data_IF_120988632888
#
_entry.id   IF_120988632888
#
_cell.length_a   1.000
_cell.length_b   1.000
_cell.length_c   1.000
_cell.angle_alpha   90.00
_cell.angle_beta   90.00
_cell.angle_gamma   90.00
#
_symmetry.space_group_name_H-M   'P 1'
#
loop_
_entity.id
_entity.type
_entity.pdbx_description
1 polymer ?
#
# COMPACT_ATOMS: atom_id res chain seq x y z
N UNK A 1 10.32 22.48 -18.84
CA UNK A 1 10.36 21.09 -19.83
C UNK A 1 10.58 19.80 -19.48
N UNK A 2 10.83 19.46 -18.34
CA UNK A 2 10.97 18.37 -17.66
C UNK A 2 10.19 17.51 -17.13
N UNK A 3 8.96 18.29 -16.79
CA UNK A 3 7.77 18.38 -16.44
C UNK A 3 6.14 17.47 -17.44
N UNK A 4 7.12 18.05 -18.44
CA UNK A 4 5.62 17.25 -19.80
C UNK A 4 5.63 15.47 -19.63
N UNK A 5 6.74 15.15 -19.20
CA UNK A 5 6.80 13.41 -19.01
C UNK A 5 6.29 12.84 -17.98
N UNK A 6 6.51 13.43 -17.02
CA UNK A 6 6.30 13.43 -15.42
C UNK A 6 4.36 13.07 -15.39
N UNK A 7 3.85 14.60 -16.27
CA UNK A 7 2.87 15.58 -16.15
C UNK A 7 1.89 14.39 -17.32
N UNK A 8 2.14 13.86 -17.90
CA UNK A 8 1.83 12.76 -19.01
C UNK A 8 2.19 11.86 -18.45
N UNK A 9 2.46 11.17 -17.73
CA UNK A 9 2.57 9.50 -17.26
C UNK A 9 1.43 9.38 -16.44
N UNK A 10 1.21 10.73 -15.53
CA UNK A 10 0.46 11.49 -14.49
C UNK A 10 -0.75 11.19 -15.05
N UNK A 11 -1.21 12.34 -15.93
CA UNK A 11 -2.35 12.53 -17.36
C UNK A 11 -2.80 11.18 -17.20
N UNK A 12 -2.45 10.21 -17.76
CA UNK A 12 -2.69 9.08 -18.59
C UNK A 12 -3.28 7.99 -16.93
N UNK A 13 -2.23 7.94 -16.03
CA UNK A 13 -2.91 7.06 -15.45
C UNK A 13 -4.12 8.22 -13.90
N UNK A 14 -4.14 9.24 -13.71
CA UNK A 14 -5.59 9.72 -13.48
C UNK A 14 -6.78 9.38 -14.07
N UNK A 15 -6.53 9.05 -15.98
CA UNK A 15 -7.39 9.05 -17.31
C UNK A 15 -7.84 7.39 -16.91
N UNK A 16 -6.77 6.40 -16.48
CA UNK A 16 -6.81 5.40 -16.29
C UNK A 16 -6.54 4.63 -17.95
N UNK A 17 -5.70 5.62 -18.48
CA UNK A 17 -5.42 5.29 -20.00
C UNK A 17 -4.02 4.63 -20.14
N UNK A 18 -4.22 3.33 -20.46
CA UNK A 18 -2.56 2.30 -21.00
C UNK A 18 -1.53 3.15 -22.00
N UNK A 19 -0.78 3.83 -21.57
CA UNK A 19 0.34 4.12 -22.30
C UNK A 19 1.06 3.02 -23.42
N UNK A 20 0.99 3.56 -24.70
CA UNK A 20 1.42 2.56 -25.75
C UNK A 20 3.31 2.21 -25.64
N UNK A 21 3.68 1.41 -26.26
CA UNK A 21 5.09 0.85 -25.91
C UNK A 21 6.07 1.73 -26.35
N UNK A 22 5.44 2.60 -27.64
CA UNK A 22 6.18 3.55 -28.36
C UNK A 22 6.59 5.39 -27.09
N UNK A 23 4.99 5.31 -26.88
CA UNK A 23 4.85 6.79 -25.29
C UNK A 23 5.85 6.18 -24.20
N UNK A 24 5.92 4.78 -23.81
CA UNK A 24 6.57 4.54 -22.97
C UNK A 24 8.17 4.62 -23.24
N UNK A 25 8.36 4.61 -24.24
CA UNK A 25 10.12 4.46 -24.90
C UNK A 25 10.48 6.15 -24.71
N UNK A 26 9.62 6.96 -25.48
CA UNK A 26 10.08 8.54 -25.33
C UNK A 26 10.31 9.15 -24.07
N UNK A 27 9.13 8.22 -22.97
CA UNK A 27 9.09 8.51 -21.53
C UNK A 27 10.55 8.05 -20.64
N UNK A 28 10.87 7.28 -21.16
CA UNK A 28 11.87 6.35 -20.73
C UNK A 28 13.49 7.53 -21.22
N UNK A 29 13.45 7.88 -22.88
CA UNK A 29 15.13 8.79 -22.86
C UNK A 29 14.41 9.79 -22.28
N UNK A 30 13.57 10.53 -22.52
CA UNK A 30 13.26 11.38 -21.96
C UNK A 30 13.44 11.89 -19.93
N UNK A 31 13.13 11.00 -19.54
CA UNK A 31 13.51 10.81 -17.88
C UNK A 31 15.24 10.16 -18.23
N UNK A 32 15.78 9.63 -18.50
CA UNK A 32 17.45 9.36 -18.77
C UNK A 32 18.17 10.50 -19.30
N UNK A 33 18.24 11.76 -20.34
CA UNK A 33 18.33 13.05 -20.54
C UNK A 33 18.32 13.78 -19.59
N UNK A 34 17.41 13.90 -18.65
CA UNK A 34 17.13 14.90 -17.25
C UNK A 34 16.94 13.83 -16.28
N UNK A 35 18.04 13.14 -15.79
CA UNK A 35 18.22 12.42 -14.62
C UNK A 35 18.74 13.66 -13.88
N UNK A 36 18.40 13.61 -12.26
CA UNK A 36 18.79 14.51 -11.47
C UNK A 36 18.24 15.98 -11.56
N UNK A 37 17.38 16.30 -12.82
CA UNK A 37 16.78 17.43 -12.88
C UNK A 37 15.27 17.74 -12.18
N UNK A 38 14.58 16.26 -11.70
CA UNK A 38 13.34 16.02 -11.24
C UNK A 38 13.44 16.10 -9.84
N UNK A 39 12.39 17.07 -9.51
CA UNK A 39 11.86 17.48 -8.18
C UNK A 39 11.55 16.22 -7.80
N UNK A 40 11.39 15.53 -5.99
CA UNK A 40 10.92 14.89 -5.25
C UNK A 40 9.06 14.39 -5.37
N UNK A 41 8.77 15.31 -5.64
CA UNK A 41 7.26 15.28 -6.27
C UNK A 41 6.97 15.08 -7.43
N UNK A 42 7.75 14.97 -8.35
CA UNK A 42 7.60 15.01 -9.78
C UNK A 42 8.03 13.29 -9.49
N UNK A 43 9.34 12.94 -9.28
CA UNK A 43 9.82 11.42 -9.00
C UNK A 43 8.59 10.54 -8.56
N UNK A 44 7.92 10.55 -7.42
CA UNK A 44 6.75 10.08 -6.88
C UNK A 44 5.76 10.18 -7.50
N UNK A 45 4.95 10.86 -8.50
CA UNK A 45 4.27 11.54 -9.44
C UNK A 45 4.49 10.30 -10.31
N UNK A 46 5.77 10.20 -10.76
CA UNK A 46 6.46 8.96 -11.78
C UNK A 46 5.97 7.82 -11.24
N UNK A 47 6.34 7.44 -10.28
CA UNK A 47 6.23 6.00 -9.56
C UNK A 47 4.99 5.69 -8.91
N UNK A 48 4.25 6.64 -8.53
CA UNK A 48 2.68 6.44 -8.38
C UNK A 48 1.85 6.12 -9.56
N UNK A 49 1.97 6.66 -10.83
CA UNK A 49 1.96 6.20 -12.00
C UNK A 49 1.97 5.44 -12.52
N UNK A 50 2.81 4.47 -12.60
CA UNK A 50 3.00 3.19 -12.54
C UNK A 50 2.26 2.07 -12.01
N UNK A 51 2.25 2.21 -10.38
CA UNK A 51 1.38 1.79 -9.30
C UNK A 51 -0.38 2.12 -9.60
N UNK A 52 -0.48 3.15 -10.00
CA UNK A 52 -1.68 3.24 -10.52
C UNK A 52 -2.36 2.60 -12.11
N UNK A 53 -1.67 2.34 -12.90
CA UNK A 53 -1.71 1.95 -14.02
C UNK A 53 -1.81 0.28 -14.13
N UNK A 54 -0.60 -0.04 -12.78
CA UNK A 54 -0.49 -1.70 -12.60
C UNK A 54 0.27 -2.08 -13.87
N UNK A 55 1.34 -1.28 -13.83
CA UNK A 55 2.40 -1.28 -15.08
C UNK A 55 3.50 -1.04 -14.41
N UNK A 56 4.56 -2.57 -14.64
CA UNK A 56 5.33 -2.41 -14.11
C UNK A 56 6.24 -1.73 -15.11
N UNK A 57 7.48 -0.91 -14.71
CA UNK A 57 8.08 0.15 -15.80
C UNK A 57 9.61 -0.83 -16.12
N UNK A 58 10.76 -0.69 -17.54
CA UNK A 58 11.23 -1.34 -17.29
C UNK A 58 12.48 -1.26 -16.33
N UNK A 59 13.06 -2.52 -16.25
CA UNK A 59 14.35 -2.72 -14.74
C UNK A 59 14.97 -1.74 -14.57
N UNK A 60 15.63 -1.08 -16.08
CA UNK A 60 16.44 -0.43 -16.11
C UNK A 60 16.37 1.53 -15.51
N UNK A 61 15.25 1.45 -15.99
CA UNK A 61 14.91 2.99 -15.08
C UNK A 61 14.44 2.49 -13.58
N UNK A 62 13.93 1.44 -13.27
CA UNK A 62 13.51 1.71 -12.04
C UNK A 62 15.09 1.50 -11.19
N UNK A 63 15.94 1.40 -11.23
CA UNK A 63 17.65 1.19 -11.27
C UNK A 63 17.94 2.64 -10.74
N UNK A 64 17.50 3.18 -12.17
CA UNK A 64 17.93 5.01 -12.18
C UNK A 64 17.02 5.59 -11.63
N UNK A 65 15.77 5.92 -11.27
CA UNK A 65 14.75 6.03 -10.97
C UNK A 65 15.14 6.24 -9.36
N UNK A 66 15.72 4.40 -8.63
CA UNK A 66 15.98 4.73 -7.07
C UNK A 66 17.13 5.76 -6.79
N UNK A 67 18.03 5.72 -7.81
CA UNK A 67 19.55 5.99 -7.44
C UNK A 67 18.99 7.73 -7.41
N UNK A 68 18.09 8.28 -8.17
CA UNK A 68 17.73 9.58 -8.43
C UNK A 68 16.90 9.62 -6.97
N UNK A 69 15.78 8.70 -6.89
CA UNK A 69 15.11 8.98 -5.68
C UNK A 69 15.63 9.30 -4.08
N UNK A 70 16.90 8.52 -3.82
CA UNK A 70 17.58 8.43 -2.98
C UNK A 70 18.33 9.42 -2.67
N UNK A 71 18.77 10.13 -3.40
CA UNK A 71 19.51 11.57 -3.43
C UNK A 71 18.85 12.44 -2.62
N UNK A 72 17.25 12.61 -2.67
CA UNK A 72 15.96 13.05 -2.06
C UNK A 72 15.22 12.87 -1.18
N UNK A 73 15.31 11.40 -0.98
CA UNK A 73 14.53 11.09 -0.03
C UNK A 73 14.56 11.57 1.50
N UNK A 74 15.19 12.46 1.91
CA UNK A 74 15.05 12.82 3.11
C UNK A 74 14.44 13.95 3.23
N UNK A 75 14.12 14.35 1.96
CA UNK A 75 13.00 15.66 1.77
C UNK A 75 11.62 15.36 1.65
N UNK A 76 11.74 14.11 1.41
CA UNK A 76 9.82 13.63 0.48
C UNK A 76 8.96 13.79 2.08
N UNK A 77 7.74 14.34 1.84
CA UNK A 77 6.45 13.97 3.16
C UNK A 77 6.31 12.75 3.16
N UNK A 78 5.77 12.42 3.89
CA UNK A 78 5.53 10.72 4.48
C UNK A 78 4.25 10.00 3.33
N UNK A 79 3.59 11.24 2.64
CA UNK A 79 2.21 10.63 1.38
C UNK A 79 3.35 10.33 0.35
N UNK A 80 4.25 11.44 -0.17
CA UNK A 80 5.16 10.66 -1.15
C UNK A 80 6.20 9.19 -0.66
N UNK A 81 6.68 9.35 -0.08
CA UNK A 81 7.27 7.93 0.64
C UNK A 81 6.70 6.82 0.47
N UNK A 82 5.42 6.93 1.42
CA UNK A 82 4.20 5.44 1.51
C UNK A 82 3.33 5.05 0.22
N UNK A 83 3.35 6.36 -0.60
CA UNK A 83 2.79 5.83 -2.36
C UNK A 83 3.70 5.21 -3.20
N UNK A 84 5.00 5.84 -2.95
CA UNK A 84 6.04 5.09 -3.82
C UNK A 84 6.18 3.37 -3.38
N UNK A 85 6.15 3.34 -1.55
CA UNK A 85 6.27 1.72 -1.32
C UNK A 85 4.87 1.29 -1.87
N UNK A 86 4.19 1.85 -1.76
CA UNK A 86 2.56 1.60 -2.12
C UNK A 86 2.75 0.47 -3.93
N UNK A 87 3.19 1.76 -4.46
CA UNK A 87 3.84 1.91 -6.07
C UNK A 87 4.21 0.50 -6.25
N UNK A 88 5.45 0.01 -5.99
CA UNK A 88 6.05 -0.88 -5.84
C UNK A 88 5.14 -2.44 -5.58
N UNK A 89 4.35 -2.20 -4.63
CA UNK A 89 3.45 -3.35 -4.24
C UNK A 89 2.33 -3.71 -4.81
N UNK A 90 2.16 -2.65 -5.67
CA UNK A 90 0.88 -2.71 -6.47
C UNK A 90 1.23 -3.11 -8.10
N UNK A 91 2.47 -2.65 -8.50
CA UNK A 91 3.00 -3.40 -9.54
C UNK A 91 4.00 -4.80 -9.43
N UNK A 92 4.72 -5.39 -8.21
CA UNK A 92 4.73 -6.51 -7.74
C UNK A 92 6.15 -6.57 -7.96
N UNK A 93 6.48 -5.25 -8.05
CA UNK A 93 8.40 -5.24 -8.20
C UNK A 93 8.51 -4.85 -6.76
N UNK A 94 9.86 -6.15 -5.95
CA UNK A 94 10.37 -5.61 -5.02
C UNK A 94 11.47 -4.87 -5.23
N UNK A 95 11.64 -3.68 -4.66
CA UNK A 95 12.73 -2.51 -4.56
C UNK A 95 14.03 -3.11 -4.23
N UNK A 96 15.18 -2.58 -4.72
CA UNK A 96 16.57 -3.17 -4.50
C UNK A 96 16.98 -2.69 -3.10
N UNK A 97 17.73 -3.69 -2.65
CA UNK A 97 18.13 -3.48 -1.28
C UNK A 97 18.60 -2.35 -0.71
N UNK A 98 19.07 -1.73 -1.56
CA UNK A 98 19.91 -0.53 -1.33
C UNK A 98 18.89 0.79 -0.88
N UNK A 99 17.75 0.62 -1.79
CA UNK A 99 16.52 1.54 -1.91
C UNK A 99 15.86 1.17 -0.71
N UNK A 100 15.39 -0.16 -0.70
CA UNK A 100 14.70 -0.28 0.90
C UNK A 100 15.13 -0.15 2.18
N UNK A 101 16.72 0.19 2.07
CA UNK A 101 17.20 0.13 3.41
C UNK A 101 17.22 1.72 3.41
N UNK A 102 17.86 2.87 2.86
CA UNK A 102 17.13 4.49 2.44
C UNK A 102 15.56 4.24 2.97
N UNK A 103 14.94 3.81 2.07
CA UNK A 103 13.64 4.00 2.55
C UNK A 103 12.91 3.59 4.00
N UNK A 104 13.47 2.38 4.76
CA UNK A 104 13.56 1.89 6.00
C UNK A 104 13.90 3.25 7.16
N UNK A 105 15.20 3.69 6.47
CA UNK A 105 16.18 4.87 7.74
C UNK A 105 14.91 6.09 7.63
N UNK A 106 14.40 6.27 6.69
CA UNK A 106 14.10 7.55 6.40
C UNK A 106 12.38 7.28 7.24
N UNK A 107 11.88 6.01 6.88
CA UNK A 107 10.31 5.57 7.68
C UNK A 107 10.98 5.61 9.01
N UNK A 108 11.60 5.20 9.92
CA UNK A 108 12.01 5.29 11.31
C UNK A 108 12.99 6.73 11.49
N UNK A 109 12.67 7.60 11.11
CA UNK A 109 13.21 8.90 11.30
C UNK A 109 11.74 9.47 11.59
N UNK A 110 11.26 9.37 10.90
CA UNK A 110 9.73 10.27 10.29
C UNK A 110 8.03 9.72 10.56
N UNK A 111 8.36 8.81 11.11
CA UNK A 111 6.93 7.85 10.96
C UNK A 111 6.11 8.97 12.21
N UNK A 112 6.63 9.46 12.85
CA UNK A 112 5.67 10.76 13.44
C UNK A 112 5.38 11.70 13.16
N UNK A 113 5.18 11.72 11.56
CA UNK A 113 5.47 12.84 10.83
C UNK A 113 3.49 11.94 9.84
N UNK A 114 3.34 11.26 10.12
CA UNK A 114 2.83 10.20 8.91
C UNK A 114 1.58 9.99 9.58
N UNK A 115 0.09 10.04 8.94
CA UNK A 115 -1.09 9.86 9.38
C UNK A 115 -1.99 8.50 8.85
N UNK A 116 -3.45 8.30 8.94
CA UNK A 116 -3.25 7.35 9.12
C UNK A 116 -3.47 6.03 7.65
N UNK A 117 -3.54 6.89 6.52
CA UNK A 117 -3.68 6.60 5.10
C UNK A 117 -2.41 6.00 4.78
N UNK A 118 -0.99 6.88 5.19
CA UNK A 118 0.60 6.63 4.45
C UNK A 118 0.78 5.24 5.36
N UNK A 119 -0.09 4.79 7.11
CA UNK A 119 0.58 3.58 7.82
C UNK A 119 -0.30 2.52 6.97
N UNK A 120 -1.31 2.67 5.98
CA UNK A 120 -2.52 1.58 5.99
C UNK A 120 -1.70 1.25 4.41
N UNK A 121 -1.20 2.24 3.80
CA UNK A 121 -0.53 2.00 2.75
C UNK A 121 0.94 1.16 2.90
N UNK A 122 1.86 1.84 4.07
CA UNK A 122 3.03 0.80 4.34
C UNK A 122 2.54 -0.40 4.61
N UNK A 123 1.80 -0.56 5.86
CA UNK A 123 1.71 -2.58 6.02
C UNK A 123 1.30 -3.10 5.37
N UNK A 124 0.22 -2.72 3.88
CA UNK A 124 -0.17 -3.26 3.10
C UNK A 124 0.84 -3.67 2.19
N UNK A 125 1.54 -2.81 1.57
CA UNK A 125 2.72 -2.67 0.64
C UNK A 125 3.79 -3.88 1.44
N UNK A 126 3.99 -3.76 2.19
CA UNK A 126 5.00 -5.05 3.35
C UNK A 126 4.77 -5.83 3.19
N UNK A 127 3.48 -6.43 3.60
CA UNK A 127 2.58 -7.85 3.38
C UNK A 127 2.04 -7.88 2.33
N UNK A 128 2.32 -6.73 1.01
CA UNK A 128 1.97 -7.83 -0.35
C UNK A 128 3.19 -7.99 -1.34
N UNK A 129 4.24 -7.02 -0.44
CA UNK A 129 5.90 -7.82 -1.05
C UNK A 129 6.45 -8.85 -0.72
N UNK A 130 5.67 -9.44 0.68
CA UNK A 130 6.65 -9.97 1.56
C UNK A 130 7.60 -9.51 2.47
N UNK A 131 7.21 -8.44 2.46
CA UNK A 131 9.11 -7.76 2.97
C UNK A 131 8.65 -7.49 5.22
N UNK A 132 9.52 -8.54 5.47
CA UNK A 132 9.18 -8.54 6.94
C UNK A 132 9.93 -7.23 7.76
N UNK A 133 9.78 -6.31 7.95
CA UNK A 133 10.57 -4.51 8.34
C UNK A 133 11.15 -4.87 9.57
N UNK A 134 11.30 -6.04 10.55
CA UNK A 134 11.54 -5.80 11.81
C UNK A 134 10.76 -5.64 12.89
N UNK A 135 11.06 -5.95 13.73
CA UNK A 135 10.75 -5.71 15.42
C UNK A 135 10.47 -3.94 15.53
N UNK A 136 11.66 -3.39 15.56
CA UNK A 136 11.54 -1.92 15.71
C UNK A 136 10.60 -1.38 14.73
N UNK A 137 10.77 -1.30 13.82
CA UNK A 137 9.51 -1.03 12.65
C UNK A 137 8.28 -1.38 12.99
N UNK A 138 7.65 -2.55 13.45
CA UNK A 138 6.75 -3.27 13.49
C UNK A 138 6.00 -2.03 14.77
N UNK A 139 7.37 -2.05 15.80
CA UNK A 139 6.72 -1.31 17.24
C UNK A 139 6.59 -0.19 16.66
N UNK A 140 7.25 1.03 16.34
CA UNK A 140 7.17 2.08 15.66
C UNK A 140 5.91 2.32 14.49
N UNK A 141 5.51 1.73 13.78
CA UNK A 141 4.42 1.58 12.92
C UNK A 141 2.76 1.41 14.28
N UNK A 142 2.77 0.39 14.86
CA UNK A 142 2.10 0.12 15.95
C UNK A 142 1.70 1.46 16.83
N UNK A 143 2.89 2.11 17.73
CA UNK A 143 2.71 3.21 18.22
C UNK A 143 2.14 4.57 18.06
N UNK A 144 2.12 4.54 16.20
CA UNK A 144 1.99 5.62 15.74
C UNK A 144 0.74 5.37 14.91
N UNK A 145 0.34 4.30 14.32
CA UNK A 145 -1.37 3.54 14.35
C UNK A 145 -1.99 4.49 15.60
N UNK A 146 -1.83 3.59 16.63
CA UNK A 146 -2.47 4.23 17.76
C UNK A 146 -2.75 5.47 17.80
N UNK A 147 -1.76 6.33 17.64
CA UNK A 147 -1.42 7.60 17.72
C UNK A 147 -3.08 8.22 16.79
N UNK A 148 -2.56 8.55 15.81
CA UNK A 148 -3.48 8.52 14.37
C UNK A 148 -5.26 8.05 14.82
N UNK A 149 -5.16 7.13 15.04
CA UNK A 149 -6.67 6.20 15.65
C UNK A 149 -7.25 7.02 16.38
N UNK A 150 -6.64 7.55 17.67
CA UNK A 150 -6.67 8.29 18.39
C UNK A 150 -7.26 9.47 18.17
N UNK A 151 -6.92 10.13 17.41
CA UNK A 151 -6.31 11.29 16.77
C UNK A 151 -7.75 11.49 16.00
N UNK A 152 -8.56 10.45 15.83
CA UNK A 152 -9.14 10.44 14.04
C UNK A 152 -10.45 11.18 14.12
N UNK A 153 -11.07 11.76 15.10
CA UNK A 153 -12.47 12.81 15.64
C UNK A 153 -11.62 14.07 15.03
N UNK A 154 -11.05 14.31 15.35
CA UNK A 154 -10.15 15.50 15.27
C UNK A 154 -9.36 15.76 13.53
N UNK A 155 -9.17 14.88 13.20
CA UNK A 155 -9.26 14.84 11.50
C UNK A 155 -9.53 13.51 11.08
N UNK A 156 -10.76 13.79 10.58
CA UNK A 156 -11.84 12.90 10.33
C UNK A 156 -10.72 12.04 9.33
N UNK A 157 -10.77 10.76 9.27
CA UNK A 157 -10.32 10.28 8.16
C UNK A 157 -11.30 10.16 7.44
N UNK A 158 -10.41 10.64 5.55
CA UNK A 158 -11.95 10.53 4.48
C UNK A 158 -12.37 9.04 4.58
N UNK A 159 -13.47 8.76 4.66
CA UNK A 159 -13.81 7.70 4.10
C UNK A 159 -13.36 7.39 2.53
N UNK A 160 -12.42 6.55 2.59
CA UNK A 160 -11.86 5.81 1.48
C UNK A 160 -13.23 4.90 1.08
N UNK A 161 -13.66 5.50 0.02
CA UNK A 161 -14.92 4.85 -0.63
C UNK A 161 -14.71 3.65 -0.80
N UNK A 162 -15.97 2.73 -0.85
CA UNK A 162 -15.90 1.21 -0.90
C UNK A 162 -15.62 1.37 -2.53
N UNK A 163 -15.68 1.49 -3.63
CA UNK A 163 -15.11 1.82 -4.73
C UNK A 163 -13.84 2.12 -4.63
N UNK A 164 -13.61 2.93 -3.88
CA UNK A 164 -11.59 3.32 -4.05
C UNK A 164 -11.20 1.77 -3.92
N UNK A 165 -11.39 1.63 -2.34
CA UNK A 165 -11.17 -0.08 -2.02
C UNK A 165 -11.22 -1.20 -3.16
N UNK A 166 -12.19 -0.95 -3.78
CA UNK A 166 -11.67 -2.27 -4.90
C UNK A 166 -11.40 -1.60 -6.13
N UNK A 167 -11.37 -0.93 -6.15
CA UNK A 167 -10.25 -0.05 -7.25
C UNK A 167 -9.10 -0.41 -7.16
N UNK A 168 -8.68 -0.64 -5.72
CA UNK A 168 -7.14 -0.92 -5.28
C UNK A 168 -7.01 -2.48 -5.28
N UNK A 169 -7.94 -3.24 -4.83
CA UNK A 169 -7.79 -4.61 -4.60
C UNK A 169 -7.54 -4.98 -3.42
N UNK A 170 -8.59 -3.71 -3.03
CA UNK A 170 -7.99 -3.90 -1.44
C UNK A 170 -9.35 -4.21 -1.00
N UNK A 171 -10.34 -5.62 -1.22
CA UNK A 171 -11.62 -6.29 -0.48
C UNK A 171 -10.86 -5.82 1.31
N UNK A 172 -12.38 -5.34 1.80
CA UNK A 172 -12.65 -5.76 2.90
C UNK A 172 -13.12 -7.29 3.37
N UNK A 173 -11.82 -8.38 3.55
CA UNK A 173 -11.91 -9.38 4.49
C UNK A 173 -13.36 -8.74 4.93
N UNK A 174 -14.09 -9.67 4.92
CA UNK A 174 -16.07 -9.12 5.01
C UNK A 174 -16.13 -9.62 6.38
N UNK A 175 -16.92 -8.90 7.23
CA UNK A 175 -17.34 -9.17 8.45
C UNK A 175 -18.34 -10.18 8.01
N UNK A 176 -17.75 -11.39 8.27
CA UNK A 176 -18.96 -12.77 8.30
C UNK A 176 -19.91 -12.45 9.36
N UNK A 177 -20.95 -11.98 7.77
CA UNK A 177 -22.58 -11.19 8.36
C UNK A 177 -23.55 -12.55 9.43
N UNK A 178 -22.88 -11.95 10.62
CA UNK A 178 -23.79 -12.20 11.84
C UNK A 178 -25.85 -11.85 11.06
N UNK A 179 -26.27 -12.70 11.15
CA UNK A 179 -27.48 -12.43 10.71
C UNK A 179 -27.98 -12.51 9.11
N UNK A 180 -28.27 -13.34 8.76
CA UNK A 180 -29.50 -14.28 7.87
C UNK A 180 -29.40 -15.65 7.64
N UNK A 181 -29.88 -16.37 8.03
CA UNK A 181 -30.95 -17.29 7.56
C UNK A 181 -31.78 -18.04 9.07
N UNK A 182 -32.58 -17.19 9.20
CA UNK A 182 -33.49 -17.92 10.45
C UNK A 182 -34.07 -19.30 9.53
N UNK A 183 -33.88 -19.65 8.46
CA UNK A 183 -34.86 -20.70 7.25
C UNK A 183 -34.11 -21.67 7.09
N UNK A 184 -33.17 -21.93 7.53
CA UNK A 184 -32.30 -23.26 6.65
C UNK A 184 -32.45 -24.54 7.83
N UNK A 185 -33.25 -24.89 8.43
CA UNK A 185 -33.64 -26.32 9.33
C UNK A 185 -32.96 -27.47 8.55
N UNK A 186 -31.52 -27.45 9.01
CA UNK A 186 -30.90 -29.05 8.60
C UNK A 186 -30.51 -29.58 10.63
N UNK A 187 -31.54 -30.37 10.82
CA UNK A 187 -31.65 -31.15 11.75
C UNK A 187 -30.31 -31.70 12.88
N UNK A 188 -30.27 -30.91 13.64
CA UNK A 188 -29.05 -31.34 14.33
C UNK A 188 -29.60 -32.23 15.44
N UNK A 189 -29.15 -33.61 15.65
CA UNK A 189 -30.05 -34.68 16.71
C UNK A 189 -30.15 -34.25 18.16
N UNK A 190 -31.13 -34.53 18.21
CA UNK A 190 -31.57 -34.01 19.61
C UNK A 190 -30.81 -34.81 20.48
N UNK A 191 -29.71 -34.19 21.52
CA UNK A 191 -29.53 -35.04 23.00
C UNK A 191 -30.61 -35.76 23.42
N UNK A 192 -31.03 -37.25 23.29
CA UNK A 192 -31.72 -37.77 24.36
C UNK A 192 -31.22 -37.10 25.95
N UNK A 193 -31.59 -36.46 26.66
CA UNK A 193 -31.92 -36.79 28.39
C UNK A 193 -33.02 -37.60 28.33
N UNK A 194 -32.55 -38.90 28.89
CA UNK A 194 -33.44 -39.62 29.38
C UNK A 194 -32.31 -40.37 30.65
N UNK A 195 -33.61 -39.69 32.18
CA UNK A 195 -33.09 -40.11 33.57
C UNK A 195 -33.37 -41.66 33.06
N UNK A 196 -32.76 -42.69 33.54
CA UNK A 196 -32.64 -43.59 35.11
C UNK A 196 -31.21 -44.54 35.07
N UNK A 197 -30.73 -44.70 35.86
CA UNK A 197 -30.92 -45.87 36.86
C UNK A 197 -29.72 -46.22 38.09
N UNK A 198 -30.81 -45.49 38.86
CA UNK A 198 -29.75 -46.21 40.12
C UNK A 198 -29.85 -47.41 40.11
N UNK A 199 -28.51 -48.29 40.34
CA UNK A 199 -28.44 -49.64 40.89
C UNK A 199 -26.80 -49.64 41.39
N UNK A 200 -26.34 -50.12 42.61
CA UNK A 200 -25.41 -50.10 43.45
C UNK A 200 -24.31 -50.84 42.94
N UNK A 201 -22.98 -50.78 44.01
CA UNK A 201 -21.78 -51.65 44.34
C UNK A 201 -21.06 -51.26 44.00
N UNK A 202 -19.60 -50.98 45.15
CA UNK A 202 -19.20 -51.06 46.31
C UNK A 202 -18.74 -50.12 46.94
#
# INVERSE_FOLDING_TARGET
>A
EYSVWSNAVWGQAKLMIRPTDSSLELFYQGYKGNRGKYTWAQLCQMFWSFGKLNLAPKEEFIFDWEDDFIECIQRVDGQGISNVLWAYARIEVMPSGRFLRAWMDVFSQSAHRYMGQEFANIIWAWSRLDIYPGEDALDQWYRQYKIAFRNRDRYPFYPVSSASLRRFGMELIGDEDENDDENSRVQRPQRLDDQHDEIFIN
#
